data_IF_176939467813
#
_entry.id   IF_176939467813
#
_cell.length_a   1.000
_cell.length_b   1.000
_cell.length_c   1.000
_cell.angle_alpha   90.00
_cell.angle_beta   90.00
_cell.angle_gamma   90.00
#
_symmetry.space_group_name_H-M   'P 1'
#
loop_
_entity.id
_entity.type
_entity.pdbx_description
1 polymer ?
#
# COMPACT_ATOMS: atom_id res chain seq x y z
N UNK A 1 13.52 -5.33 48.00
CA UNK A 1 13.11 -4.38 46.92
C UNK A 1 13.12 -4.77 45.61
N UNK A 2 14.04 -5.62 44.97
CA UNK A 2 13.82 -5.47 43.68
C UNK A 2 12.96 -6.40 43.60
N UNK A 3 12.54 -7.47 44.17
CA UNK A 3 11.56 -8.51 43.50
C UNK A 3 9.76 -7.95 43.79
N UNK A 4 10.16 -6.89 44.35
CA UNK A 4 8.19 -5.77 44.74
C UNK A 4 8.25 -5.43 43.34
N UNK A 5 9.28 -4.45 42.83
CA UNK A 5 9.39 -3.68 41.49
C UNK A 5 9.36 -4.78 40.60
N UNK A 6 9.54 -6.23 40.69
CA UNK A 6 9.38 -7.02 39.13
C UNK A 6 7.60 -7.63 39.38
N UNK A 7 7.47 -7.62 40.82
CA UNK A 7 5.55 -7.97 40.96
C UNK A 7 5.26 -6.81 40.33
N UNK A 8 5.08 -5.42 40.68
CA UNK A 8 4.55 -4.70 40.32
C UNK A 8 4.53 -4.16 38.32
N UNK A 9 6.11 -4.32 38.05
CA UNK A 9 6.07 -4.16 36.90
C UNK A 9 4.70 -5.78 35.72
N UNK A 10 5.03 -6.55 36.77
CA UNK A 10 4.36 -7.79 35.89
C UNK A 10 2.90 -7.28 36.13
N UNK A 11 2.11 -6.92 36.91
CA UNK A 11 0.90 -6.86 37.52
C UNK A 11 0.57 -5.62 36.53
N UNK A 12 1.57 -4.54 36.55
CA UNK A 12 1.50 -3.12 34.98
C UNK A 12 1.11 -3.63 33.62
N UNK A 13 1.84 -5.01 33.25
CA UNK A 13 2.22 -5.36 32.39
C UNK A 13 0.77 -5.73 31.67
N UNK A 14 0.22 -7.10 32.73
CA UNK A 14 -0.99 -7.54 33.26
C UNK A 14 -2.46 -6.73 32.26
N UNK A 15 -2.10 -5.57 33.21
CA UNK A 15 -3.60 -4.83 33.28
C UNK A 15 -3.34 -3.90 31.67
N UNK A 16 -2.32 -3.63 31.11
CA UNK A 16 -2.49 -3.35 29.86
C UNK A 16 -2.60 -3.78 28.60
N UNK A 17 -3.05 -5.48 28.72
CA UNK A 17 -3.33 -6.07 27.69
C UNK A 17 -4.59 -5.85 27.61
N UNK A 18 -5.47 -5.72 28.39
CA UNK A 18 -6.91 -5.30 28.68
C UNK A 18 -7.82 -4.44 27.67
N UNK A 19 -7.19 -4.29 26.31
CA UNK A 19 -8.02 -3.21 26.15
C UNK A 19 -8.06 -4.03 24.19
N UNK A 20 -7.55 -4.75 24.40
CA UNK A 20 -8.50 -5.59 23.22
C UNK A 20 -10.28 -5.04 23.05
N UNK A 21 -10.40 -4.30 22.38
CA UNK A 21 -12.04 -3.86 22.02
C UNK A 21 -12.67 -5.10 21.38
N UNK A 22 -13.32 -5.93 22.01
CA UNK A 22 -14.08 -6.70 21.05
C UNK A 22 -14.74 -6.60 20.40
N UNK A 23 -15.47 -5.55 20.20
CA UNK A 23 -16.18 -4.98 19.14
C UNK A 23 -15.78 -4.78 17.65
N UNK A 24 -16.32 -4.98 16.80
CA UNK A 24 -15.98 -4.82 15.25
C UNK A 24 -15.80 -3.35 15.66
N UNK A 25 -14.75 -3.40 14.63
CA UNK A 25 -13.98 -1.66 14.54
C UNK A 25 -14.32 -1.45 13.09
N UNK A 26 -15.13 -0.48 12.38
CA UNK A 26 -15.49 -0.49 11.22
C UNK A 26 -14.88 1.22 10.69
N UNK A 27 -13.84 1.65 9.94
CA UNK A 27 -13.31 2.50 9.52
C UNK A 27 -12.98 2.55 8.22
N UNK A 28 -13.47 4.25 8.19
CA UNK A 28 -13.77 4.22 6.74
C UNK A 28 -12.96 5.80 6.31
N UNK A 29 -12.35 6.05 5.32
CA UNK A 29 -11.43 7.37 4.94
C UNK A 29 -10.89 7.32 4.50
N UNK A 30 -10.13 8.96 3.81
CA UNK A 30 -9.19 8.84 2.59
C UNK A 30 -7.55 8.63 3.10
N UNK A 31 -7.25 8.37 2.12
CA UNK A 31 -5.35 8.21 1.47
C UNK A 31 -4.59 8.69 0.58
N UNK A 32 -3.72 9.36 1.07
CA UNK A 32 -2.82 9.82 0.25
C UNK A 32 -1.15 9.56 0.19
N UNK A 33 -0.52 9.49 -0.74
CA UNK A 33 0.83 9.32 -0.10
C UNK A 33 1.39 9.66 -1.56
N UNK A 34 3.08 9.27 -1.39
CA UNK A 34 4.18 8.99 -2.70
C UNK A 34 4.13 7.76 -2.83
N UNK A 35 5.13 7.36 -3.75
CA UNK A 35 5.38 6.30 -4.31
C UNK A 35 6.75 6.37 -4.96
N UNK A 36 8.02 5.86 -4.45
CA UNK A 36 9.16 5.07 -5.23
C UNK A 36 9.37 4.06 -5.85
N UNK A 37 9.46 3.82 -7.38
CA UNK A 37 10.00 2.45 -7.84
C UNK A 37 11.06 1.97 -7.70
N UNK A 38 10.90 0.60 -6.98
CA UNK A 38 12.11 -0.09 -7.32
C UNK A 38 12.68 -0.53 -8.77
N UNK A 39 13.51 -0.45 -8.99
CA UNK A 39 14.27 -1.25 -10.06
C UNK A 39 14.81 -2.30 -9.67
N UNK A 40 15.00 -3.39 -9.53
CA UNK A 40 16.51 -4.48 -9.48
C UNK A 40 17.16 -4.11 -10.67
N UNK A 41 18.02 -3.54 -10.70
CA UNK A 41 19.60 -3.73 -11.02
C UNK A 41 20.22 -2.66 -10.83
N UNK A 42 21.49 -2.62 -10.32
CA UNK A 42 22.92 -2.04 -10.75
C UNK A 42 23.05 -0.52 -10.51
N UNK A 43 23.44 -0.02 -8.67
CA UNK A 43 24.02 1.10 -8.87
C UNK A 43 23.18 2.23 -8.75
N UNK A 44 23.69 2.86 -7.47
CA UNK A 44 22.67 3.73 -6.88
C UNK A 44 21.59 4.09 -6.33
N UNK A 45 21.42 3.61 -4.86
CA UNK A 45 20.36 3.60 -4.85
C UNK A 45 19.48 5.20 -4.04
N UNK A 46 19.98 6.51 -4.87
CA UNK A 46 19.38 7.45 -4.41
C UNK A 46 19.73 8.50 -5.37
N UNK A 47 19.54 8.18 -6.79
CA UNK A 47 19.15 9.09 -7.71
C UNK A 47 17.95 10.00 -7.44
N UNK A 48 17.69 10.69 -6.93
CA UNK A 48 16.38 11.17 -6.51
C UNK A 48 15.09 11.80 -7.49
N UNK A 49 16.03 12.47 -8.99
CA UNK A 49 15.18 13.09 -10.13
C UNK A 49 13.89 12.54 -10.67
N UNK A 50 14.11 10.94 -10.49
CA UNK A 50 13.14 10.75 -11.92
C UNK A 50 11.75 9.60 -11.27
N UNK A 51 12.14 9.45 -10.35
CA UNK A 51 11.55 7.72 -9.67
C UNK A 51 10.44 8.07 -8.69
N UNK A 52 9.71 9.02 -8.04
CA UNK A 52 8.78 9.43 -7.25
C UNK A 52 7.57 9.55 -8.31
N UNK A 53 6.53 8.62 -7.85
CA UNK A 53 5.10 9.02 -7.71
C UNK A 53 4.31 9.38 -6.83
N UNK A 54 2.76 9.46 -6.86
CA UNK A 54 2.42 9.78 -6.01
C UNK A 54 0.77 8.44 -6.26
N UNK A 55 0.10 8.73 -4.72
CA UNK A 55 -1.18 7.80 -4.43
C UNK A 55 -2.39 8.74 -3.53
N UNK A 56 -3.83 8.38 -4.47
CA UNK A 56 -4.64 8.81 -3.66
C UNK A 56 -6.11 8.38 -3.82
N UNK A 57 -6.99 8.06 -3.01
CA UNK A 57 -8.19 7.62 -2.84
C UNK A 57 -8.79 7.23 -1.74
N UNK A 58 -9.64 6.12 -1.21
CA UNK A 58 -10.13 5.88 -0.23
C UNK A 58 -9.82 4.21 0.49
N UNK A 59 -9.86 3.78 1.69
CA UNK A 59 -10.06 2.69 2.26
C UNK A 59 -10.98 2.72 3.09
N UNK A 60 -11.14 0.82 3.45
CA UNK A 60 -12.28 0.73 4.77
C UNK A 60 -11.65 -0.38 5.09
N UNK A 61 -11.54 -0.04 6.47
CA UNK A 61 -11.12 -1.46 7.46
C UNK A 61 -12.47 -1.72 8.42
N UNK A 62 -12.47 -3.27 8.18
CA UNK A 62 -13.19 -4.29 9.10
C UNK A 62 -12.74 -4.72 10.08
N UNK A 63 -12.50 -4.44 11.22
CA UNK A 63 -11.77 -5.36 12.44
C UNK A 63 -12.42 -5.73 13.44
N UNK A 64 -11.89 -7.24 13.48
CA UNK A 64 -12.56 -8.13 15.31
C UNK A 64 -11.33 -8.83 15.61
N UNK A 65 -10.99 -8.70 16.79
CA UNK A 65 -10.45 -9.54 17.77
C UNK A 65 -8.81 -9.10 17.55
N UNK A 66 -8.29 -8.01 17.23
CA UNK A 66 -7.29 -7.79 16.50
C UNK A 66 -6.78 -7.93 15.08
N UNK A 67 -7.63 -8.47 14.08
CA UNK A 67 -7.57 -8.90 13.16
C UNK A 67 -8.44 -7.43 12.21
N UNK A 68 -8.15 -7.36 11.15
CA UNK A 68 -8.65 -6.47 9.99
C UNK A 68 -8.48 -6.82 8.74
N UNK A 69 -9.72 -6.97 7.95
CA UNK A 69 -9.98 -6.75 6.29
C UNK A 69 -9.73 -5.56 6.09
N UNK A 70 -9.05 -4.84 5.24
CA UNK A 70 -9.24 -3.75 4.65
C UNK A 70 -8.72 -3.55 2.88
N UNK A 71 -10.32 -3.06 2.54
CA UNK A 71 -10.06 -3.23 0.86
C UNK A 71 -9.64 -1.62 0.58
N UNK A 72 -8.86 -1.15 -0.17
CA UNK A 72 -8.61 0.06 -0.93
C UNK A 72 -8.96 -0.19 -1.95
N UNK A 73 -9.43 1.88 -2.54
CA UNK A 73 -9.26 1.89 -4.06
C UNK A 73 -8.12 3.38 -4.36
N UNK A 74 -7.43 2.99 -4.82
CA UNK A 74 -6.25 4.45 -5.51
C UNK A 74 -6.32 4.84 -6.68
N UNK A 75 -6.35 6.15 -6.93
CA UNK A 75 -5.69 6.64 -8.40
C UNK A 75 -4.20 6.51 -7.93
N UNK A 76 -3.12 6.09 -8.82
CA UNK A 76 -1.50 5.55 -8.37
C UNK A 76 -0.85 6.47 -9.77
N UNK A 77 -0.10 7.30 -9.95
CA UNK A 77 0.60 7.45 -10.61
C UNK A 77 2.27 7.28 -10.06
N UNK A 78 2.81 5.62 -11.13
CA UNK A 78 4.34 5.39 -10.85
C UNK A 78 5.08 5.73 -12.52
N UNK A 79 6.01 5.59 -11.78
CA UNK A 79 7.47 6.32 -12.44
C UNK A 79 8.37 5.72 -12.52
N UNK A 80 8.64 4.81 -14.03
CA UNK A 80 9.48 3.55 -13.87
C UNK A 80 10.91 3.93 -15.06
N UNK A 81 12.06 3.43 -14.47
CA UNK A 81 12.95 3.40 -15.90
C UNK A 81 12.92 2.23 -16.75
N UNK A 82 13.15 2.56 -18.18
CA UNK A 82 12.81 1.60 -19.33
C UNK A 82 14.43 1.69 -19.67
N UNK A 83 15.06 0.85 -19.00
CA UNK A 83 16.73 0.28 -19.72
C UNK A 83 16.31 -0.37 -21.57
N UNK A 84 16.69 0.93 -22.10
CA UNK A 84 16.71 0.27 -23.55
C UNK A 84 18.29 -0.34 -23.57
N UNK A 85 18.57 -1.37 -24.15
CA UNK A 85 19.94 -1.61 -24.59
C UNK A 85 20.73 -0.93 -24.80
N UNK A 86 20.65 -0.13 -25.59
CA UNK A 86 21.52 0.79 -25.91
C UNK A 86 22.21 1.96 -25.08
N UNK A 87 21.68 1.76 -23.66
CA UNK A 87 22.28 3.05 -22.71
C UNK A 87 21.25 3.80 -22.25
N UNK A 88 20.16 4.44 -23.21
CA UNK A 88 19.45 5.32 -23.13
C UNK A 88 18.84 5.20 -21.92
N UNK A 89 18.65 5.23 -20.64
CA UNK A 89 17.64 5.54 -19.57
C UNK A 89 16.04 6.47 -20.18
N UNK A 90 15.05 5.81 -20.49
CA UNK A 90 13.82 6.46 -20.49
C UNK A 90 13.01 6.08 -19.37
N UNK A 91 12.48 7.51 -19.10
CA UNK A 91 11.28 7.04 -17.96
C UNK A 91 10.38 7.09 -18.36
N UNK A 92 8.91 5.99 -17.75
CA UNK A 92 7.74 5.77 -18.22
C UNK A 92 7.10 6.70 -17.40
N UNK A 93 6.00 7.26 -17.44
CA UNK A 93 4.90 7.58 -16.35
C UNK A 93 3.65 7.29 -16.79
N UNK A 94 3.65 6.20 -15.89
CA UNK A 94 1.85 5.95 -15.84
C UNK A 94 1.10 6.23 -14.38
N UNK A 95 -0.56 5.84 -15.26
CA UNK A 95 -1.46 6.15 -13.88
C UNK A 95 -2.13 4.70 -14.20
N UNK A 96 -2.12 4.05 -13.25
CA UNK A 96 -3.51 3.20 -12.28
C UNK A 96 -4.51 2.90 -11.71
N UNK A 97 -5.19 2.03 -11.91
CA UNK A 97 -6.64 2.04 -10.93
C UNK A 97 -6.19 0.74 -9.88
N UNK A 98 -5.81 1.52 -8.41
CA UNK A 98 -4.85 -0.07 -8.05
C UNK A 98 -6.17 -0.51 -6.95
N UNK A 99 -6.50 -1.95 -6.72
CA UNK A 99 -7.44 -1.83 -5.36
C UNK A 99 -6.61 -3.29 -4.45
N UNK A 100 -6.10 -2.53 -3.81
CA UNK A 100 -5.53 -3.84 -2.74
C UNK A 100 -6.65 -4.27 -1.58
N UNK A 101 -6.43 -5.65 -1.87
CA UNK A 101 -7.28 -6.40 -0.59
C UNK A 101 -6.19 -6.54 0.71
N UNK A 102 -6.31 -6.22 1.70
CA UNK A 102 -5.10 -6.52 2.81
C UNK A 102 -6.23 -7.13 3.94
N UNK A 103 -4.76 -8.16 4.27
CA UNK A 103 -5.48 -8.39 5.60
C UNK A 103 -4.32 -8.19 7.01
N UNK A 104 -4.63 -7.63 8.07
CA UNK A 104 -3.69 -6.87 8.84
C UNK A 104 -4.22 -7.61 10.16
N UNK A 105 -3.04 -7.16 10.79
CA UNK A 105 -3.36 -7.39 12.37
C UNK A 105 -2.71 -6.14 13.30
N UNK A 106 -3.17 -6.04 14.80
CA UNK A 106 -2.43 -4.54 15.14
C UNK A 106 -1.32 -5.65 16.37
N UNK A 107 -0.39 -5.07 16.32
CA UNK A 107 0.61 -4.98 17.27
C UNK A 107 1.05 -3.78 18.24
N UNK A 108 -0.44 -3.79 19.82
CA UNK A 108 0.27 -3.18 20.81
C UNK A 108 -0.13 -3.36 21.69
N UNK A 109 1.12 -3.67 22.42
CA UNK A 109 0.64 -3.94 24.16
C UNK A 109 1.15 -2.71 25.21
N UNK A 110 1.74 -1.39 24.22
CA UNK A 110 2.00 -0.31 24.40
C UNK A 110 1.91 1.29 23.80
N UNK A 111 0.05 1.08 24.03
CA UNK A 111 -0.47 2.42 23.55
C UNK A 111 -0.25 2.89 21.98
N UNK A 112 1.19 2.60 21.39
CA UNK A 112 1.41 2.94 20.16
C UNK A 112 0.53 1.82 18.95
N UNK A 113 -0.77 2.49 18.36
CA UNK A 113 -1.59 1.94 17.65
C UNK A 113 -0.91 1.40 15.93
N UNK A 114 0.50 0.34 16.62
CA UNK A 114 0.75 -0.50 15.27
C UNK A 114 0.20 -1.32 14.83
N UNK A 115 0.47 -1.40 13.56
CA UNK A 115 0.08 -2.63 12.39
C UNK A 115 1.06 -3.22 11.69
N UNK A 116 0.67 -3.97 11.18
CA UNK A 116 0.93 -4.73 10.18
C UNK A 116 -0.20 -5.49 9.12
N UNK A 117 -0.20 -5.57 7.87
CA UNK A 117 -0.58 -5.98 6.47
C UNK A 117 -0.44 -6.44 5.18
N UNK A 118 -0.52 -7.44 4.99
CA UNK A 118 -0.17 -8.25 3.64
C UNK A 118 -1.53 -8.10 2.85
N UNK A 119 -1.49 -8.42 1.66
CA UNK A 119 -2.53 -8.75 0.43
C UNK A 119 -2.34 -8.66 -0.94
N UNK A 120 -3.08 -9.33 -1.50
CA UNK A 120 -3.02 -9.31 -3.33
C UNK A 120 -3.34 -7.51 -3.60
N UNK A 121 -2.52 -6.80 -4.66
CA UNK A 121 -3.18 -6.03 -5.41
C UNK A 121 -3.65 -6.24 -6.92
N UNK A 122 -4.86 -5.60 -6.96
CA UNK A 122 -5.55 -5.28 -8.52
C UNK A 122 -4.95 -4.06 -8.78
N UNK A 123 -4.14 -4.07 -10.18
CA UNK A 123 -4.03 -3.09 -10.78
C UNK A 123 -4.10 -2.73 -11.79
N UNK A 124 -5.09 -1.92 -12.99
CA UNK A 124 -6.00 -1.70 -14.03
C UNK A 124 -5.08 -0.66 -14.39
N UNK A 125 -4.56 -0.63 -15.35
CA UNK A 125 -3.50 0.33 -16.11
C UNK A 125 -4.40 1.46 -16.84
N UNK A 126 -4.44 3.06 -16.98
CA UNK A 126 -4.98 3.43 -17.69
C UNK A 126 -4.37 4.05 -18.91
N UNK A 127 -4.42 3.96 -19.98
CA UNK A 127 -4.05 3.85 -21.13
C UNK A 127 -4.37 4.49 -22.44
N UNK A 128 -4.69 4.63 -23.56
CA UNK A 128 -5.26 5.31 -25.21
C UNK A 128 -6.16 4.12 -25.12
N UNK A 129 -6.28 2.98 -25.01
CA UNK A 129 -6.96 2.18 -25.38
C UNK A 129 -8.20 1.81 -24.16
N UNK A 130 -8.01 2.15 -23.09
CA UNK A 130 -8.59 1.83 -21.55
C UNK A 130 -8.38 3.23 -20.79
N UNK A 131 -9.48 4.21 -21.21
CA UNK A 131 -9.49 4.96 -20.44
C UNK A 131 -9.95 5.19 -18.73
N UNK A 132 -9.72 6.20 -17.58
CA UNK A 132 -10.45 6.13 -16.56
C UNK A 132 -12.09 5.73 -16.21
N UNK A 133 -13.21 5.68 -17.13
CA UNK A 133 -14.03 5.55 -16.76
C UNK A 133 -13.75 3.49 -17.29
N UNK A 134 -13.15 3.24 -18.35
CA UNK A 134 -13.20 1.49 -18.29
C UNK A 134 -12.48 1.23 -17.42
N UNK A 135 -11.15 1.73 -16.81
CA UNK A 135 -10.48 1.62 -15.77
C UNK A 135 -11.06 1.13 -13.95
N UNK A 136 -11.89 2.12 -13.92
CA UNK A 136 -13.08 1.89 -12.99
C UNK A 136 -14.03 1.07 -13.23
N UNK A 137 -14.79 0.75 -14.03
CA UNK A 137 -15.55 -0.04 -14.41
C UNK A 137 -14.81 -1.54 -14.27
N UNK A 138 -13.70 -1.72 -14.88
CA UNK A 138 -12.81 -3.07 -14.46
C UNK A 138 -12.85 -3.18 -13.12
N UNK A 139 -12.59 -2.30 -12.70
CA UNK A 139 -12.22 -2.16 -11.06
C UNK A 139 -13.02 -2.91 -10.46
N UNK A 140 -14.03 -2.04 -10.30
CA UNK A 140 -15.54 -2.27 -10.23
C UNK A 140 -16.30 -3.80 -9.94
N UNK A 141 -15.80 -4.27 -11.47
CA UNK A 141 -16.60 -5.82 -11.64
C UNK A 141 -14.93 -6.67 -11.54
N UNK A 142 -14.51 -6.23 -10.69
CA UNK A 142 -13.21 -7.49 -10.60
C UNK A 142 -12.71 -7.99 -11.58
N UNK A 143 -12.55 -7.38 -13.22
CA UNK A 143 -12.16 -8.36 -13.99
C UNK A 143 -10.33 -8.71 -13.97
N UNK A 144 -10.63 -9.41 -13.43
CA UNK A 144 -9.32 -9.91 -13.28
C UNK A 144 -8.14 -10.56 -14.59
N UNK A 145 -8.57 -10.64 -15.71
CA UNK A 145 -7.96 -10.93 -16.51
C UNK A 145 -7.42 -9.47 -17.27
N UNK A 146 -7.81 -8.28 -17.22
CA UNK A 146 -7.53 -7.28 -17.67
C UNK A 146 -6.31 -6.45 -16.41
N UNK A 147 -6.35 -7.29 -15.35
CA UNK A 147 -5.51 -6.94 -14.22
C UNK A 147 -3.82 -7.21 -14.19
N UNK A 148 -3.27 -5.79 -13.71
CA UNK A 148 -2.05 -6.85 -13.31
C UNK A 148 -2.41 -7.10 -11.68
N UNK A 149 -1.31 -7.98 -11.14
CA UNK A 149 -1.59 -8.30 -9.83
C UNK A 149 0.09 -8.25 -9.57
N UNK A 150 -0.37 -7.94 -8.27
CA UNK A 150 0.64 -7.41 -7.27
C UNK A 150 0.50 -8.05 -5.65
N UNK A 151 1.50 -8.32 -4.50
CA UNK A 151 1.33 -8.44 -3.59
C UNK A 151 1.70 -7.05 -2.76
N UNK A 152 1.06 -6.73 -1.71
CA UNK A 152 1.71 -6.04 -0.69
C UNK A 152 1.92 -5.94 0.37
N UNK A 153 2.87 -5.91 1.06
CA UNK A 153 2.81 -6.16 2.65
C UNK A 153 3.08 -4.52 3.01
N UNK A 154 2.95 -4.13 4.05
CA UNK A 154 3.28 -3.21 4.79
C UNK A 154 3.06 -3.08 6.23
N UNK A 155 3.13 -2.28 6.99
CA UNK A 155 3.34 -1.70 8.47
C UNK A 155 2.47 -0.44 8.38
N UNK A 156 2.10 0.18 9.87
CA UNK A 156 1.38 1.74 9.87
C UNK A 156 1.35 1.60 11.51
N UNK A 157 1.26 2.53 11.16
CA UNK A 157 0.82 3.78 12.98
C UNK A 157 -0.57 4.05 12.74
N UNK A 158 -1.26 3.71 13.74
CA UNK A 158 -2.40 4.56 13.84
C UNK A 158 -2.48 6.13 15.11
N UNK A 159 -2.84 7.18 15.03
CA UNK A 159 -2.83 7.51 16.18
C UNK A 159 -4.67 8.28 15.85
N UNK A 160 -5.09 8.07 16.56
CA UNK A 160 -6.62 8.53 16.64
C UNK A 160 -7.23 8.24 15.23
N UNK A 161 -7.50 9.51 14.65
CA UNK A 161 -8.33 9.26 13.03
C UNK A 161 -7.21 9.20 12.08
N UNK A 162 -5.88 9.32 12.27
CA UNK A 162 -4.74 9.33 11.67
C UNK A 162 -3.74 8.38 11.54
N UNK A 163 -3.49 7.68 10.39
CA UNK A 163 -2.61 6.74 10.09
C UNK A 163 -1.52 6.88 8.87
N UNK A 164 -0.16 6.63 9.42
CA UNK A 164 0.85 6.56 8.56
C UNK A 164 1.26 5.40 8.40
N UNK A 165 1.73 5.28 6.94
CA UNK A 165 1.55 3.96 6.44
C UNK A 165 2.93 3.61 5.55
N UNK A 166 4.04 2.53 5.80
CA UNK A 166 4.77 2.28 4.88
C UNK A 166 4.71 1.00 4.05
N UNK A 167 4.59 0.84 3.03
CA UNK A 167 4.35 -0.31 2.14
C UNK A 167 5.49 -0.83 1.54
N UNK A 168 5.42 -1.95 0.73
CA UNK A 168 6.10 -2.11 -0.23
C UNK A 168 5.00 -3.53 -0.96
N UNK A 169 4.86 -2.97 -2.38
CA UNK A 169 4.31 -3.60 -3.46
C UNK A 169 5.24 -4.58 -4.05
N UNK A 170 5.07 -5.56 -4.60
CA UNK A 170 6.01 -6.70 -5.34
C UNK A 170 4.84 -6.91 -6.57
N UNK A 171 5.40 -6.57 -8.02
CA UNK A 171 4.76 -6.87 -9.03
C UNK A 171 5.08 -7.87 -9.46
N UNK A 172 3.86 -8.96 -9.69
CA UNK A 172 4.24 -10.54 -10.31
C UNK A 172 4.22 -10.56 -11.30
N UNK A 173 3.13 -9.65 -12.02
CA UNK A 173 3.03 -10.16 -13.48
C UNK A 173 3.60 -8.67 -14.42
N UNK A 174 3.80 -8.86 -15.30
CA UNK A 174 4.09 -7.55 -16.72
C UNK A 174 3.04 -7.02 -16.63
N UNK A 175 3.13 -5.38 -16.60
CA UNK A 175 1.66 -4.91 -17.03
C UNK A 175 2.28 -4.44 -18.38
N UNK A 176 1.17 -4.26 -19.30
CA UNK A 176 1.32 -3.42 -20.47
C UNK A 176 1.35 -2.20 -20.07
N UNK A 177 2.29 -1.52 -20.70
CA UNK A 177 2.13 0.34 -20.76
C UNK A 177 2.09 0.84 -22.07
N UNK A 178 1.70 2.24 -22.58
CA UNK A 178 1.70 3.00 -23.50
C UNK A 178 2.45 4.08 -23.17
N UNK A 179 3.68 4.35 -23.27
CA UNK A 179 4.18 5.92 -23.32
C UNK A 179 3.83 6.71 -24.74
N UNK A 180 2.60 6.51 -24.75
CA UNK A 180 2.28 7.44 -26.27
C UNK A 180 3.37 7.30 -27.68
N UNK A 181 3.89 6.12 -27.39
CA UNK A 181 5.07 5.93 -28.37
C UNK A 181 4.88 4.18 -28.79
N UNK A 182 5.15 3.91 -27.56
CA UNK A 182 5.85 2.12 -27.29
C UNK A 182 5.34 1.23 -26.38
N UNK A 183 4.27 0.25 -26.62
CA UNK A 183 3.94 -0.78 -26.03
C UNK A 183 5.32 -1.29 -25.16
N UNK A 184 5.26 -1.29 -23.85
CA UNK A 184 6.57 -1.82 -22.79
C UNK A 184 5.58 -2.61 -22.11
N UNK A 185 6.32 -3.79 -21.57
CA UNK A 185 6.13 -5.10 -20.48
C UNK A 185 7.03 -4.78 -19.55
N UNK A 186 6.67 -4.25 -18.42
CA UNK A 186 7.49 -4.56 -17.33
C UNK A 186 6.90 -4.81 -15.63
N UNK A 187 7.83 -5.66 -14.74
CA UNK A 187 7.11 -5.28 -13.76
C UNK A 187 7.49 -4.13 -12.40
N UNK A 188 6.63 -3.64 -11.86
CA UNK A 188 6.53 -2.49 -10.98
C UNK A 188 6.90 -2.84 -9.31
N UNK A 189 7.72 -2.54 -8.96
CA UNK A 189 7.41 -2.66 -7.42
C UNK A 189 7.58 -1.41 -6.77
N UNK A 190 6.63 -1.17 -5.88
CA UNK A 190 7.01 0.20 -4.94
C UNK A 190 7.41 0.16 -3.70
N UNK A 191 7.77 1.07 -3.22
CA UNK A 191 8.29 1.71 -2.02
C UNK A 191 6.73 2.42 -1.61
N UNK A 192 5.84 2.89 -0.64
CA UNK A 192 5.05 3.86 -0.93
C UNK A 192 4.94 3.95 0.69
N UNK A 193 4.83 5.71 1.07
CA UNK A 193 4.87 6.59 1.74
C UNK A 193 3.64 7.20 2.05
N UNK A 194 2.74 6.94 2.67
CA UNK A 194 1.06 7.41 2.71
C UNK A 194 0.70 7.89 4.25
N UNK A 195 -0.10 9.27 4.06
CA UNK A 195 -1.17 9.53 5.21
C UNK A 195 -2.46 9.55 5.07
N UNK A 196 -3.37 8.76 5.94
CA UNK A 196 -4.53 8.38 6.20
C UNK A 196 -5.76 9.07 7.10
N UNK A 197 -6.48 9.24 6.45
CA UNK A 197 -7.37 10.08 7.80
C UNK A 197 -8.87 9.19 7.68
N UNK A 198 -9.05 8.86 8.81
CA UNK A 198 -10.76 7.82 9.16
C UNK A 198 -11.53 9.00 9.41
N UNK A 199 -13.11 8.94 8.27
CA UNK A 199 -14.39 9.68 9.47
C UNK A 199 -14.54 9.11 10.52
N UNK A 200 -14.43 7.46 10.14
CA UNK A 200 -15.26 6.55 11.51
C UNK A 200 -14.08 6.26 12.27
#
# INVERSE_FOLDING_TARGET
>A
MKKLLLTLGIFLAVTAVSKAQLLPKVQFGIKGGVNLSSLSNSGSTFSSENRAGYLGGIWARFGALGFNFQPELYITSKNVDINNSNGAASSAKFTSIDVPLLLGGKIGAFGLGGRFYAGPLLSFAINKDNNLGSAVGSATRFDYKSSNFAITAGAGIDISKISIDLRYEAGLTKQNYFDGSTNYKTRVSLFNLSLAYAFL
#
